data_IF_023843888785
#
_entry.id   IF_023843888785
#
_cell.length_a   1.000
_cell.length_b   1.000
_cell.length_c   1.000
_cell.angle_alpha   90.00
_cell.angle_beta   90.00
_cell.angle_gamma   90.00
#
_symmetry.space_group_name_H-M   'P 1'
#
loop_
_entity.id
_entity.type
_entity.pdbx_description
1 polymer ?
#
# COMPACT_ATOMS: atom_id res chain seq x y z
N UNK A 1 -9.10 13.67 -17.96
CA UNK A 1 -9.27 12.89 -17.38
C UNK A 1 -8.30 13.37 -16.20
N UNK A 2 -8.52 13.13 -14.73
CA UNK A 2 -8.30 13.36 -13.72
C UNK A 2 -7.53 12.59 -13.00
N UNK A 3 -6.20 12.91 -13.06
CA UNK A 3 -5.10 11.91 -12.76
C UNK A 3 -4.01 12.26 -11.55
N UNK A 4 -4.40 11.86 -10.14
CA UNK A 4 -3.59 12.23 -9.04
C UNK A 4 -3.37 11.72 -7.82
N UNK A 5 -2.15 11.66 -7.23
CA UNK A 5 -1.62 11.06 -6.29
C UNK A 5 -1.86 11.85 -4.98
N UNK A 6 -2.35 11.44 -4.00
CA UNK A 6 -2.47 12.36 -2.33
C UNK A 6 -1.80 11.39 -1.69
N UNK A 7 -0.61 12.30 -1.17
CA UNK A 7 0.59 12.23 0.11
C UNK A 7 -0.45 12.37 1.08
N UNK A 8 -0.76 11.33 1.92
CA UNK A 8 -1.81 11.40 3.02
C UNK A 8 -0.35 11.53 4.26
N UNK A 9 -1.01 11.75 5.78
CA UNK A 9 -0.34 11.21 6.77
C UNK A 9 -0.93 10.30 7.25
N UNK A 10 -0.37 9.86 8.86
CA UNK A 10 -1.02 8.82 9.19
C UNK A 10 -2.08 9.00 9.89
N UNK A 11 -3.10 8.20 9.94
CA UNK A 11 -4.71 8.03 10.79
C UNK A 11 -5.06 9.39 9.79
N UNK A 12 -4.70 9.45 8.55
CA UNK A 12 -5.67 10.88 7.68
C UNK A 12 -6.83 10.55 7.64
N UNK A 13 -7.63 9.24 7.23
CA UNK A 13 -8.44 8.30 6.50
C UNK A 13 -8.78 8.09 5.05
N UNK A 14 -7.03 7.93 4.82
CA UNK A 14 -6.84 7.06 3.52
C UNK A 14 -8.34 6.43 2.59
N UNK A 15 -8.25 5.15 3.33
CA UNK A 15 -9.26 3.99 2.95
C UNK A 15 -10.78 4.78 2.93
N UNK A 16 -11.21 5.93 3.79
CA UNK A 16 -12.86 6.51 4.04
C UNK A 16 -12.24 7.40 2.48
N UNK A 17 -11.31 7.79 2.74
CA UNK A 17 -11.24 8.65 1.31
C UNK A 17 -11.87 8.27 -0.14
N UNK A 18 -11.14 7.20 -0.44
CA UNK A 18 -11.21 6.24 -1.17
C UNK A 18 -12.74 5.68 -0.95
N UNK A 19 -13.54 5.25 -0.61
CA UNK A 19 -14.58 4.56 0.41
C UNK A 19 -15.51 5.86 -0.40
N UNK A 20 -15.44 7.00 0.01
CA UNK A 20 -16.35 8.02 -0.26
C UNK A 20 -17.11 8.21 -1.55
N UNK A 21 -15.42 8.15 -2.42
CA UNK A 21 -15.51 8.81 -3.49
C UNK A 21 -16.06 7.54 -4.84
N UNK A 22 -16.63 6.42 -3.95
CA UNK A 22 -17.26 5.24 -4.98
C UNK A 22 -18.84 5.49 -5.17
N UNK A 23 -19.36 5.20 -6.33
CA UNK A 23 -20.74 5.69 -6.38
C UNK A 23 -21.02 4.29 -7.49
N UNK A 24 -22.06 3.85 -7.85
CA UNK A 24 -22.59 3.09 -8.37
C UNK A 24 -23.35 2.78 -9.79
N UNK A 25 -22.99 4.12 -10.55
CA UNK A 25 -22.69 4.59 -11.92
C UNK A 25 -21.27 4.35 -12.52
N UNK A 26 -20.07 4.66 -12.26
CA UNK A 26 -18.95 4.36 -12.68
C UNK A 26 -18.34 3.07 -11.82
N UNK A 27 -17.70 2.58 -13.01
CA UNK A 27 -17.29 1.38 -12.88
C UNK A 27 -15.41 1.63 -12.13
N UNK A 28 -15.13 0.77 -11.18
CA UNK A 28 -13.94 1.28 -10.39
C UNK A 28 -13.04 -0.30 -9.90
N UNK A 29 -11.37 0.35 -10.39
CA UNK A 29 -10.89 -0.75 -10.06
C UNK A 29 -10.09 -0.27 -8.93
N UNK A 30 -10.11 -1.05 -7.98
CA UNK A 30 -9.31 -0.56 -6.54
C UNK A 30 -8.15 -1.61 -5.71
N UNK A 31 -7.13 -0.74 -6.34
CA UNK A 31 -5.69 -1.79 -6.10
C UNK A 31 -5.46 -1.36 -4.67
N UNK A 32 -5.28 -2.34 -4.25
CA UNK A 32 -4.26 -2.77 -2.27
C UNK A 32 -2.81 -3.76 -2.57
N UNK A 33 -2.45 -3.39 -1.56
CA UNK A 33 -0.85 -4.28 -1.64
C UNK A 33 -1.50 -5.62 -0.69
N UNK A 34 -1.89 -5.60 0.93
CA UNK A 34 -2.42 -6.41 1.37
C UNK A 34 -3.92 -7.04 1.80
N UNK A 35 -3.41 -8.48 1.97
CA UNK A 35 -4.99 -9.13 2.34
C UNK A 35 -5.73 -8.50 3.29
N UNK A 36 -5.14 -8.32 4.84
CA UNK A 36 -5.94 -7.57 5.25
C UNK A 36 -6.45 -5.70 4.92
N UNK A 37 -5.77 -5.36 3.96
CA UNK A 37 -6.32 -3.88 2.90
C UNK A 37 -7.41 -4.34 2.62
N UNK A 38 -7.08 -5.02 2.02
CA UNK A 38 -8.75 -5.82 1.03
C UNK A 38 -9.60 -6.03 1.77
N UNK A 39 -9.21 -7.10 2.92
CA UNK A 39 -10.70 -7.26 4.20
C UNK A 39 -11.43 -6.28 4.84
N UNK A 40 -10.18 -4.95 4.77
CA UNK A 40 -10.92 -3.82 5.73
C UNK A 40 -11.73 -2.64 4.54
N UNK A 41 -11.10 -2.94 3.05
CA UNK A 41 -11.79 -1.90 2.18
C UNK A 41 -12.90 -2.73 1.67
N UNK A 42 -13.25 -4.17 1.69
CA UNK A 42 -14.03 -4.82 1.13
C UNK A 42 -15.15 -4.68 2.62
N UNK A 43 -15.04 -4.53 3.66
CA UNK A 43 -16.16 -4.37 4.74
C UNK A 43 -16.62 -2.92 4.57
N UNK A 44 -15.53 -1.92 4.49
CA UNK A 44 -16.23 -0.04 4.07
C UNK A 44 -16.93 -0.37 3.20
N UNK A 45 -16.75 -0.53 1.84
CA UNK A 45 -17.48 -0.69 1.12
C UNK A 45 -18.84 -1.22 1.19
N UNK A 46 -19.14 -2.51 1.65
CA UNK A 46 -19.72 -2.95 1.85
C UNK A 46 -20.67 -2.72 2.92
N UNK A 47 -20.45 -2.01 4.42
CA UNK A 47 -21.07 -0.36 5.51
C UNK A 47 -21.64 0.14 4.30
N UNK A 48 -20.95 0.92 3.49
CA UNK A 48 -21.46 2.17 2.98
C UNK A 48 -22.84 1.71 2.26
N UNK A 49 -22.84 0.88 1.23
CA UNK A 49 -23.49 0.42 -0.20
C UNK A 49 -24.65 -0.78 0.35
N UNK A 50 -23.97 -1.17 1.62
CA UNK A 50 -25.32 -2.64 2.46
C UNK A 50 -25.13 -3.68 1.29
N UNK A 51 -24.21 -3.69 0.54
CA UNK A 51 -23.82 -4.94 -0.59
C UNK A 51 -22.79 -4.50 -0.96
N UNK A 52 -21.93 -5.69 -1.73
CA UNK A 52 -20.34 -5.39 -2.56
C UNK A 52 -21.27 -4.76 -3.96
N UNK A 53 -21.31 -3.86 -4.52
CA UNK A 53 -21.39 -3.63 -6.08
C UNK A 53 -20.60 -4.28 -6.87
N UNK A 54 -21.65 -4.45 -8.02
CA UNK A 54 -20.21 -5.15 -8.88
C UNK A 54 -19.69 -4.04 -10.18
N UNK A 55 -20.24 -3.64 -10.46
CA UNK A 55 -19.59 -2.12 -10.45
C UNK A 55 -18.01 -1.80 -9.84
N UNK A 56 -17.82 -2.35 -8.65
CA UNK A 56 -16.61 -2.20 -7.55
C UNK A 56 -15.58 -3.40 -7.88
N UNK A 57 -14.61 -2.90 -8.61
CA UNK A 57 -13.30 -4.52 -8.39
C UNK A 57 -12.01 -4.59 -7.55
N UNK A 58 -12.51 -4.37 -6.38
CA UNK A 58 -11.27 -4.63 -4.97
C UNK A 58 -10.40 -6.06 -5.36
N UNK A 59 -9.01 -5.72 -5.59
CA UNK A 59 -8.26 -6.91 -5.79
C UNK A 59 -6.73 -6.14 -4.86
N UNK A 60 -6.22 -7.20 -5.08
CA UNK A 60 -4.69 -7.27 -4.04
C UNK A 60 -3.66 -7.00 -5.58
N UNK A 61 -2.83 -6.11 -5.06
CA UNK A 61 -1.53 -6.19 -6.34
C UNK A 61 -1.41 -7.14 -7.31
N UNK A 62 -1.04 -8.43 -6.84
CA UNK A 62 -0.18 -9.73 -7.23
C UNK A 62 -1.68 -10.26 -7.86
N UNK A 63 -2.73 -10.46 -7.40
CA UNK A 63 -3.99 -11.11 -7.93
C UNK A 63 -4.74 -10.29 -9.27
N UNK A 64 -4.21 -8.68 -9.19
CA UNK A 64 -4.20 -8.02 -10.17
C UNK A 64 -3.44 -8.37 -11.47
N UNK A 65 -1.91 -8.37 -10.61
CA UNK A 65 -1.04 -8.58 -11.63
C UNK A 65 -0.94 -9.84 -12.26
N UNK A 66 -1.86 -11.04 -11.60
CA UNK A 66 -1.32 -12.24 -12.20
C UNK A 66 -3.13 -12.59 -13.13
N UNK A 67 -4.05 -12.34 -12.35
CA UNK A 67 -5.61 -12.72 -13.12
C UNK A 67 -6.15 -11.52 -13.53
N UNK A 68 -5.71 -10.36 -14.31
CA UNK A 68 -5.77 -9.12 -14.97
C UNK A 68 -5.30 -8.85 -15.57
N UNK A 69 -3.95 -8.64 -15.65
CA UNK A 69 -2.53 -8.63 -16.38
C UNK A 69 -2.13 -9.87 -17.02
N UNK A 70 -1.75 -10.87 -16.79
CA UNK A 70 -0.95 -11.87 -16.95
C UNK A 70 -1.80 -13.05 -17.41
N UNK A 71 -3.11 -13.08 -16.87
CA UNK A 71 -3.53 -14.53 -17.64
C UNK A 71 -4.50 -14.37 -18.47
N UNK A 72 -4.74 -12.98 -19.06
CA UNK A 72 -5.13 -12.67 -20.61
C UNK A 72 -4.64 -12.77 -21.30
N UNK A 73 -3.36 -12.05 -21.00
CA UNK A 73 -2.11 -11.82 -22.10
C UNK A 73 -1.20 -12.28 -22.80
N UNK A 74 -0.88 -13.53 -21.56
CA UNK A 74 0.58 -14.65 -22.11
C UNK A 74 0.38 -15.63 -21.13
N UNK A 75 -1.01 -15.91 -20.78
CA UNK A 75 -0.81 -17.42 -20.06
C UNK A 75 -1.08 -18.31 -21.25
N UNK A 76 -1.58 -17.98 -22.78
CA UNK A 76 -1.71 -19.02 -23.94
C UNK A 76 -0.05 -18.87 -24.15
N UNK A 77 0.99 -18.46 -23.92
CA UNK A 77 1.88 -18.45 -24.62
C UNK A 77 2.74 -19.50 -23.69
N UNK A 78 2.56 -18.96 -21.50
CA UNK A 78 4.22 -19.02 -21.04
C UNK A 78 3.38 -19.95 -19.82
N UNK A 79 1.66 -20.62 -20.02
CA UNK A 79 1.27 -21.39 -19.09
C UNK A 79 1.37 -21.61 -17.63
N UNK A 80 2.11 -20.65 -17.24
CA UNK A 80 2.07 -20.05 -15.95
C UNK A 80 0.69 -21.05 -14.60
N UNK A 81 1.35 -21.68 -13.82
CA UNK A 81 -0.27 -22.15 -13.04
C UNK A 81 -0.14 -22.05 -11.70
N UNK A 82 0.15 -20.43 -11.17
CA UNK A 82 0.84 -19.37 -10.03
C UNK A 82 1.64 -18.75 -9.90
N UNK A 83 1.26 -18.06 -8.77
CA UNK A 83 2.45 -17.30 -8.14
C UNK A 83 2.99 -17.73 -7.55
N UNK A 84 4.71 -17.60 -7.42
CA UNK A 84 5.50 -18.25 -6.03
C UNK A 84 5.71 -16.57 -6.01
N UNK A 85 5.68 -16.34 -4.18
CA UNK A 85 6.29 -15.41 -3.90
C UNK A 85 7.28 -15.43 -2.72
N UNK A 86 8.22 -16.58 -2.69
CA UNK A 86 9.66 -16.53 -2.79
C UNK A 86 10.18 -16.23 -4.57
N UNK A 87 11.41 -15.09 -4.17
CA UNK A 87 12.37 -15.10 -5.19
C UNK A 87 12.96 -15.73 -5.90
N UNK A 88 13.19 -16.07 -7.27
CA UNK A 88 14.56 -16.67 -7.33
C UNK A 88 15.41 -16.69 -7.06
N UNK A 89 16.04 -17.82 -6.51
CA UNK A 89 17.28 -18.51 -6.02
C UNK A 89 18.57 -18.54 -6.76
N UNK A 90 18.09 -19.12 -8.10
CA UNK A 90 19.50 -18.95 -9.20
C UNK A 90 19.46 -17.85 -9.79
N UNK A 91 20.77 -16.75 -9.07
CA UNK A 91 21.02 -15.68 -9.84
C UNK A 91 21.26 -15.60 -11.46
N UNK A 92 21.89 -17.10 -11.66
CA UNK A 92 22.57 -17.49 -12.61
C UNK A 92 20.66 -18.03 -13.98
N UNK A 93 20.02 -17.81 -13.57
CA UNK A 93 18.41 -17.72 -14.54
C UNK A 93 19.12 -17.36 -15.65
N UNK A 94 18.23 -18.05 -17.04
CA UNK A 94 17.98 -17.70 -18.07
C UNK A 94 17.25 -17.64 -18.81
N UNK A 95 16.74 -16.58 -19.90
CA UNK A 95 15.05 -16.85 -20.34
C UNK A 95 13.79 -17.16 -19.30
N UNK A 96 12.76 -17.88 -19.39
CA UNK A 96 11.97 -18.14 -19.14
C UNK A 96 12.27 -18.13 -17.27
N UNK A 97 13.49 -19.28 -17.22
CA UNK A 97 13.54 -19.33 -15.33
C UNK A 97 13.89 -18.36 -14.90
N UNK A 98 13.83 -17.04 -15.50
CA UNK A 98 14.63 -15.98 -14.78
C UNK A 98 13.21 -15.34 -13.77
N UNK A 99 11.83 -15.86 -14.74
CA UNK A 99 10.55 -15.30 -14.38
C UNK A 99 9.98 -16.61 -13.83
N UNK A 100 9.78 -17.50 -13.74
CA UNK A 100 9.11 -18.89 -13.56
C UNK A 100 9.87 -20.09 -13.15
N UNK A 101 9.18 -20.80 -11.59
CA UNK A 101 9.89 -21.93 -10.83
C UNK A 101 9.73 -22.89 -12.09
N UNK A 102 10.51 -24.19 -11.30
CA UNK A 102 10.05 -25.43 -11.98
C UNK A 102 8.44 -26.17 -12.05
N UNK A 103 7.66 -25.40 -11.34
CA UNK A 103 6.34 -25.86 -10.43
C UNK A 103 5.65 -25.34 -11.73
N UNK A 104 5.82 -24.46 -12.44
CA UNK A 104 5.39 -23.32 -13.57
C UNK A 104 4.44 -21.94 -13.23
N UNK A 105 5.24 -22.12 -11.51
CA UNK A 105 4.67 -20.36 -11.15
C UNK A 105 5.51 -19.22 -10.94
N UNK A 106 5.24 -18.08 -11.55
CA UNK A 106 5.72 -17.05 -11.74
C UNK A 106 6.18 -16.58 -10.31
N UNK A 107 7.36 -15.79 -10.44
CA UNK A 107 8.00 -14.82 -9.16
C UNK A 107 7.47 -13.65 -8.87
N UNK A 108 6.78 -13.74 -7.88
CA UNK A 108 5.59 -12.26 -8.05
C UNK A 108 6.41 -10.96 -7.90
N UNK A 109 7.97 -11.01 -7.74
CA UNK A 109 8.83 -9.75 -7.38
C UNK A 109 9.40 -8.90 -8.82
N UNK A 110 9.15 -10.42 -9.76
CA UNK A 110 9.50 -10.24 -11.35
C UNK A 110 8.08 -10.11 -12.37
N UNK A 111 6.85 -10.74 -11.66
CA UNK A 111 5.60 -10.76 -12.87
C UNK A 111 5.64 -9.81 -13.33
N UNK A 112 5.42 -8.00 -12.68
CA UNK A 112 5.49 -6.90 -13.57
C UNK A 112 6.67 -6.61 -14.87
N UNK A 113 7.93 -7.21 -14.24
CA UNK A 113 9.00 -7.08 -15.14
C UNK A 113 8.76 -7.77 -16.43
N UNK A 114 7.99 -8.89 -16.21
CA UNK A 114 7.72 -10.34 -17.34
C UNK A 114 6.78 -9.66 -18.16
N UNK A 115 5.50 -8.75 -17.81
CA UNK A 115 4.58 -8.56 -18.42
C UNK A 115 5.11 -7.34 -19.40
N UNK A 116 5.61 -6.31 -18.75
CA UNK A 116 6.55 -5.23 -19.53
C UNK A 116 7.40 -6.03 -20.99
N UNK A 117 8.21 -6.86 -20.29
CA UNK A 117 9.25 -7.97 -21.22
C UNK A 117 8.72 -8.53 -22.29
N UNK A 118 7.54 -8.84 -22.10
CA UNK A 118 6.70 -9.72 -23.43
C UNK A 118 5.69 -8.63 -24.12
N UNK A 119 5.67 -7.55 -23.85
CA UNK A 119 5.41 -6.52 -24.96
C UNK A 119 3.82 -6.17 -24.44
N UNK A 120 3.42 -6.89 -23.34
CA UNK A 120 1.92 -6.85 -23.17
C UNK A 120 1.31 -5.81 -22.22
N UNK A 121 1.90 -5.00 -22.00
CA UNK A 121 1.35 -3.85 -21.37
C UNK A 121 0.37 -2.63 -22.29
N UNK A 122 0.46 -2.77 -24.00
CA UNK A 122 -0.36 -2.08 -24.59
C UNK A 122 -1.83 -2.75 -24.32
N UNK A 123 -1.85 -4.02 -24.67
CA UNK A 123 -3.32 -4.83 -24.37
C UNK A 123 -3.51 -4.59 -22.69
N UNK A 124 -2.62 -4.72 -21.46
CA UNK A 124 -3.34 -4.20 -20.66
C UNK A 124 -4.01 -2.58 -19.94
N UNK A 125 -3.25 -1.71 -20.92
CA UNK A 125 -3.91 -0.50 -20.82
C UNK A 125 -4.89 -0.46 -21.29
N UNK A 126 -5.42 -0.70 -22.78
CA UNK A 126 -6.55 -0.90 -23.38
C UNK A 126 -7.91 -1.60 -22.47
N UNK A 127 -7.46 -3.00 -21.98
CA UNK A 127 -8.12 -3.37 -20.70
C UNK A 127 -8.43 -2.47 -20.18
N UNK A 128 -8.07 -1.79 -19.26
CA UNK A 128 -8.09 -1.29 -18.05
C UNK A 128 -9.12 -0.51 -18.31
N UNK A 129 -8.70 0.75 -19.66
CA UNK A 129 -9.65 1.57 -20.12
C UNK A 129 -10.84 1.21 -20.81
N UNK A 130 -11.04 -0.38 -21.22
CA UNK A 130 -12.17 -0.92 -21.55
C UNK A 130 -13.15 -1.14 -20.36
N UNK A 131 -12.54 -1.63 -19.52
CA UNK A 131 -13.64 -1.75 -18.11
C UNK A 131 -13.88 -1.18 -16.70
N UNK A 132 -12.73 0.28 -16.96
CA UNK A 132 -12.66 0.91 -15.69
C UNK A 132 -13.14 2.36 -16.19
N UNK A 133 -14.16 2.82 -15.01
CA UNK A 133 -13.95 4.67 -15.58
C UNK A 133 -12.98 4.97 -14.59
N UNK A 134 -12.22 4.52 -13.47
CA UNK A 134 -11.71 5.10 -12.22
C UNK A 134 -10.64 3.53 -12.56
N UNK A 135 -9.34 3.98 -11.57
CA UNK A 135 -8.51 3.12 -11.39
C UNK A 135 -8.12 3.60 -10.14
N UNK A 136 -8.10 3.24 -8.38
CA UNK A 136 -7.83 3.53 -7.27
C UNK A 136 -6.66 2.64 -6.81
N UNK A 137 -5.66 3.26 -6.36
CA UNK A 137 -4.29 2.31 -5.75
C UNK A 137 -4.51 3.21 -4.32
N UNK A 138 -4.52 2.23 -3.64
CA UNK A 138 -4.18 2.35 -2.51
C UNK A 138 -2.85 1.80 -1.64
N UNK A 139 -2.12 2.89 -0.84
CA UNK A 139 -0.66 2.29 0.05
C UNK A 139 0.45 2.48 -1.41
N UNK A 140 0.37 3.47 -2.19
CA UNK A 140 1.09 3.78 -2.92
C UNK A 140 2.68 3.69 -3.21
N UNK A 141 2.88 3.99 -1.72
CA UNK A 141 3.96 4.21 -1.11
C UNK A 141 4.92 2.88 -1.26
N UNK A 142 3.86 1.88 -1.01
CA UNK A 142 4.69 0.44 -1.03
C UNK A 142 4.87 -0.25 -1.97
N UNK A 143 4.79 0.18 -3.06
CA UNK A 143 5.19 0.04 -4.48
C UNK A 143 6.24 0.38 -4.84
N UNK A 144 7.64 -0.62 -4.87
CA UNK A 144 8.80 -0.51 -5.25
C UNK A 144 9.43 -1.62 -6.84
N UNK A 145 10.65 -1.13 -7.11
CA UNK A 145 11.58 -2.42 -7.55
C UNK A 145 10.88 -2.04 -9.33
N UNK A 146 10.47 -3.15 -10.24
CA UNK A 146 9.89 -3.37 -11.00
C UNK A 146 8.56 -2.93 -10.81
N UNK A 147 7.71 -2.91 -9.94
CA UNK A 147 6.27 -2.93 -9.50
C UNK A 147 6.13 -1.04 -9.68
N UNK A 148 7.07 -0.34 -9.13
CA UNK A 148 6.61 0.83 -9.21
C UNK A 148 6.55 1.67 -10.64
N UNK A 149 7.89 0.76 -11.48
CA UNK A 149 7.51 1.19 -12.91
C UNK A 149 6.41 0.47 -13.66
N UNK A 150 6.15 -0.20 -13.54
CA UNK A 150 4.60 -0.85 -13.69
C UNK A 150 3.49 -0.13 -13.60
N UNK A 151 3.55 0.27 -12.10
CA UNK A 151 2.51 1.15 -11.65
C UNK A 151 2.31 2.43 -12.26
N UNK A 152 3.72 3.34 -13.19
CA UNK A 152 3.69 4.50 -13.69
C UNK A 152 3.52 4.07 -14.89
N UNK A 153 3.23 3.15 -15.79
CA UNK A 153 2.66 2.44 -16.58
C UNK A 153 1.52 2.30 -16.69
N UNK A 154 0.42 1.29 -16.06
CA UNK A 154 -0.44 1.52 -15.67
C UNK A 154 -1.29 3.42 -15.72
N UNK A 155 -1.15 3.69 -14.48
CA UNK A 155 -1.14 4.97 -14.63
C UNK A 155 -1.30 5.70 -15.86
N UNK A 156 -0.89 5.53 -17.50
CA UNK A 156 -1.19 6.32 -18.25
C UNK A 156 -2.26 5.62 -19.03
N UNK A 157 -3.43 4.80 -18.28
CA UNK A 157 -4.13 4.69 -19.01
C UNK A 157 -5.27 5.38 -19.07
N UNK A 158 -6.20 5.52 -20.08
CA UNK A 158 -7.13 6.19 -20.78
C UNK A 158 -8.50 6.31 -19.52
N UNK A 159 -8.27 6.45 -18.20
CA UNK A 159 -9.19 6.51 -17.00
C UNK A 159 -8.88 7.29 -16.62
N UNK A 160 -9.65 7.41 -15.31
CA UNK A 160 -9.32 8.44 -14.37
C UNK A 160 -8.35 7.76 -13.29
N UNK A 161 -7.87 8.31 -12.52
CA UNK A 161 -6.83 7.71 -11.73
C UNK A 161 -6.56 8.73 -9.97
N UNK A 162 -6.34 7.56 -9.14
CA UNK A 162 -6.69 8.53 -8.16
C UNK A 162 -5.50 7.00 -6.92
N UNK A 163 -4.45 7.59 -6.94
CA UNK A 163 -3.62 6.84 -5.82
C UNK A 163 -2.95 7.84 -4.82
N UNK A 164 -3.10 6.92 -3.40
CA UNK A 164 -3.46 7.24 -2.13
C UNK A 164 -2.12 6.87 -1.21
N UNK A 165 -1.57 7.48 -0.47
CA UNK A 165 -0.62 6.39 0.48
C UNK A 165 0.13 7.77 1.26
N UNK A 166 1.10 6.89 2.34
CA UNK A 166 1.45 7.87 3.56
C UNK A 166 3.47 7.47 2.98
N UNK A 167 4.25 8.36 2.32
CA UNK A 167 5.26 8.33 2.17
C UNK A 167 6.46 7.89 3.45
N UNK A 168 5.68 8.50 4.55
CA UNK A 168 6.78 8.39 5.72
C UNK A 168 6.28 6.74 5.81
N UNK A 169 4.93 6.48 6.00
CA UNK A 169 4.85 5.03 6.62
C UNK A 169 5.22 3.89 5.17
N UNK A 170 6.38 4.05 4.58
CA UNK A 170 7.11 3.36 3.84
C UNK A 170 7.32 2.06 4.82
N UNK A 171 7.01 1.02 4.66
CA UNK A 171 7.27 -0.43 5.71
C UNK A 171 7.68 -1.98 4.68
N UNK A 172 6.49 -1.76 3.34
CA UNK A 172 7.01 -2.84 2.87
C UNK A 172 7.01 -2.34 1.27
N UNK A 173 8.12 -3.49 0.55
CA UNK A 173 8.20 -2.93 -1.19
C UNK A 173 7.18 -4.40 -1.51
N UNK A 174 6.97 -4.06 -2.28
CA UNK A 174 5.95 -4.86 -2.97
C UNK A 174 6.81 -5.99 -4.14
N UNK A 175 8.67 -5.64 -4.43
CA UNK A 175 9.43 -5.84 -5.10
C UNK A 175 10.72 -5.37 -4.82
N UNK A 176 11.53 -6.07 -4.39
CA UNK A 176 13.28 -5.78 -3.89
C UNK A 176 14.18 -6.67 -5.21
N UNK A 177 14.02 -6.86 -6.16
CA UNK A 177 14.45 -7.46 -7.14
C UNK A 177 15.59 -6.69 -8.08
N UNK A 178 16.79 -6.41 -7.13
CA UNK A 178 18.09 -5.84 -7.85
C UNK A 178 18.04 -4.35 -7.42
N UNK A 179 18.82 -3.78 -8.40
CA UNK A 179 18.68 -2.27 -7.69
C UNK A 179 18.00 -1.09 -8.48
N UNK A 180 16.93 -1.63 -9.20
CA UNK A 180 16.25 -0.93 -9.70
C UNK A 180 15.11 -0.06 -8.54
N UNK A 181 14.80 1.19 -8.85
CA UNK A 181 14.11 1.89 -7.39
C UNK A 181 14.41 2.02 -6.69
N UNK A 182 15.82 1.24 -5.77
CA UNK A 182 16.27 1.33 -4.47
C UNK A 182 16.35 2.19 -4.02
N UNK A 183 16.38 3.77 -4.28
CA UNK A 183 16.70 5.04 -3.52
C UNK A 183 15.27 6.11 -3.95
N UNK A 184 14.00 5.26 -4.20
CA UNK A 184 12.89 5.53 -4.55
C UNK A 184 12.11 6.65 -2.85
N UNK A 185 12.59 5.67 -1.91
CA UNK A 185 12.28 6.68 -0.94
C UNK A 185 13.01 6.68 0.15
N UNK A 186 14.36 7.83 -0.65
CA UNK A 186 15.42 8.24 0.06
C UNK A 186 15.03 9.77 -0.26
N UNK A 187 14.84 10.91 -0.63
CA UNK A 187 13.77 11.90 -0.86
C UNK A 187 12.73 12.72 -1.21
N UNK A 188 11.70 12.57 -0.40
CA UNK A 188 10.58 13.17 -0.56
C UNK A 188 9.90 13.65 -1.77
N UNK A 189 10.95 14.81 -2.06
CA UNK A 189 11.24 15.75 -3.25
C UNK A 189 11.34 14.78 -4.84
N UNK A 190 11.92 13.70 -4.86
CA UNK A 190 12.07 13.28 -5.68
C UNK A 190 11.27 11.81 -5.99
N UNK A 191 10.73 11.39 -5.07
CA UNK A 191 9.63 10.84 -5.02
C UNK A 191 8.58 11.59 -5.30
N UNK A 192 8.03 12.62 -5.18
CA UNK A 192 6.56 13.47 -6.02
C UNK A 192 7.28 13.93 -7.30
N UNK A 193 8.79 14.06 -7.59
CA UNK A 193 9.00 13.97 -9.09
C UNK A 193 8.44 13.14 -10.16
N UNK A 194 8.61 11.70 -9.66
CA UNK A 194 8.60 10.91 -10.65
C UNK A 194 6.61 10.68 -11.01
N UNK A 195 5.85 11.48 -10.19
CA UNK A 195 4.46 11.28 -10.67
C UNK A 195 4.07 11.86 -11.56
N UNK A 196 5.30 13.73 -11.02
CA UNK A 196 4.44 14.85 -11.86
C UNK A 196 5.30 14.76 -12.88
N UNK A 197 6.36 14.24 -13.53
CA UNK A 197 7.36 13.86 -14.22
C UNK A 197 6.33 13.26 -15.65
N UNK A 198 5.15 12.34 -15.28
CA UNK A 198 4.36 11.47 -15.77
C UNK A 198 3.00 12.38 -16.04
N UNK A 199 3.26 13.11 -15.75
CA UNK A 199 1.67 13.83 -15.70
C UNK A 199 0.50 13.92 -14.83
N UNK A 200 0.93 13.31 -13.41
CA UNK A 200 0.20 13.09 -11.99
C UNK A 200 0.12 14.12 -11.26
N UNK A 201 -1.05 14.70 -11.35
CA UNK A 201 -0.76 15.99 -9.72
C UNK A 201 -0.43 14.92 -8.76
N UNK A 202 -0.10 16.03 -7.90
CA UNK A 202 0.62 15.84 -6.49
C UNK A 202 -0.12 16.43 -5.36
N UNK A 203 -0.94 16.11 -5.14
CA UNK A 203 -1.96 16.57 -3.90
C UNK A 203 -1.31 16.55 -2.32
N UNK A 204 -1.03 16.92 -1.52
CA UNK A 204 -0.26 16.95 0.06
C UNK A 204 -1.77 17.62 0.83
N UNK A 205 -2.46 17.99 0.05
CA UNK A 205 -3.30 18.93 1.00
C UNK A 205 -4.90 18.58 1.65
N UNK A 206 -5.27 17.59 1.13
CA UNK A 206 -6.08 16.73 1.09
C UNK A 206 -6.43 15.96 2.52
N UNK A 207 -5.26 15.41 2.49
CA UNK A 207 -5.15 14.46 3.91
C UNK A 207 -3.96 14.67 4.60
N UNK A 208 -3.85 16.09 5.21
CA UNK A 208 -3.03 16.48 6.05
C UNK A 208 -3.08 16.14 7.30
N UNK A 209 -4.41 15.97 7.65
CA UNK A 209 -5.14 16.06 9.19
C UNK A 209 -5.15 14.81 9.66
N UNK A 210 -4.35 14.01 10.41
CA UNK A 210 -4.71 12.94 11.70
C UNK A 210 -6.43 13.15 11.77
N UNK A 211 -7.29 12.35 11.92
CA UNK A 211 -8.21 11.88 12.81
C UNK A 211 -8.07 10.83 13.76
N UNK A 212 -6.85 10.14 14.04
CA UNK A 212 -6.14 9.64 14.77
C UNK A 212 -5.41 9.85 16.37
N UNK A 213 -4.24 10.86 15.78
CA UNK A 213 -3.10 11.50 16.42
C UNK A 213 -4.12 12.28 16.90
N UNK A 214 -3.91 12.80 18.53
CA UNK A 214 -3.80 14.10 19.24
C UNK A 214 -2.92 15.31 18.50
N UNK A 215 -3.39 16.78 19.16
CA UNK A 215 -2.56 17.77 18.87
C UNK A 215 -0.83 17.40 19.53
N UNK A 216 -0.99 16.82 20.74
CA UNK A 216 0.41 16.63 21.37
C UNK A 216 1.21 15.42 20.42
N UNK A 217 0.73 14.78 19.79
CA UNK A 217 1.35 13.43 19.07
C UNK A 217 1.80 14.29 17.88
N UNK A 218 0.85 14.62 17.00
CA UNK A 218 1.13 15.71 16.50
C UNK A 218 2.34 16.27 16.09
N UNK A 219 2.22 17.10 17.15
CA UNK A 219 4.10 18.16 17.27
C UNK A 219 4.99 17.50 17.58
N UNK A 220 4.76 16.58 18.52
CA UNK A 220 5.53 15.44 18.61
C UNK A 220 6.28 15.05 17.36
N UNK A 221 5.69 14.47 16.48
CA UNK A 221 6.04 13.86 15.06
C UNK A 221 6.71 15.01 14.23
N UNK A 222 6.16 16.18 14.26
CA UNK A 222 6.66 17.25 13.28
C UNK A 222 7.98 18.10 14.09
N UNK A 223 7.64 18.04 15.68
CA UNK A 223 9.03 18.57 15.83
C UNK A 223 10.49 17.74 15.89
N UNK A 224 9.94 16.32 16.14
CA UNK A 224 11.08 15.20 16.27
C UNK A 224 11.51 14.73 14.63
N UNK A 225 10.82 14.43 13.93
CA UNK A 225 10.88 13.65 12.62
C UNK A 225 10.52 14.77 11.87
N UNK A 226 10.29 16.02 11.80
CA UNK A 226 10.28 17.22 10.84
C UNK A 226 9.03 16.46 9.47
N UNK A 227 8.49 15.68 10.18
CA UNK A 227 7.03 15.42 8.88
C UNK A 227 5.66 16.56 9.34
N UNK A 228 5.49 16.95 8.26
CA UNK A 228 4.43 17.76 8.20
C UNK A 228 3.06 17.45 8.65
N UNK A 229 2.99 16.78 9.87
CA UNK A 229 1.33 16.05 10.22
C UNK A 229 0.50 16.93 11.25
N UNK A 230 -1.28 17.11 11.01
CA UNK A 230 -1.63 18.32 12.19
C UNK A 230 -2.48 17.26 12.96
N UNK A 231 -3.46 17.76 13.45
CA UNK A 231 -4.55 16.96 14.14
C UNK A 231 -5.81 17.74 13.57
N UNK A 232 -6.88 16.63 13.77
CA UNK A 232 -8.22 16.59 13.64
C UNK A 232 -9.20 16.84 14.61
N UNK A 233 -8.24 16.11 15.97
CA UNK A 233 -9.02 16.12 17.14
C UNK A 233 -8.26 17.21 17.81
N UNK A 234 -9.49 17.60 19.11
CA UNK A 234 -9.55 18.60 19.58
C UNK A 234 -8.75 18.50 21.39
N UNK A 235 -8.41 16.77 21.35
CA UNK A 235 -7.86 17.00 23.03
C UNK A 235 -6.67 16.79 22.75
N UNK A 236 -6.08 17.01 24.05
CA UNK A 236 -4.61 16.88 24.06
C UNK A 236 -4.71 15.51 24.83
N UNK A 237 -3.10 14.48 24.72
CA UNK A 237 -2.51 13.64 25.52
C UNK A 237 -1.55 13.45 25.90
N UNK A 238 -1.08 12.61 26.82
CA UNK A 238 0.08 12.40 27.12
C UNK A 238 1.02 12.06 26.45
N UNK A 239 2.65 12.44 26.26
CA UNK A 239 3.45 11.34 25.94
C UNK A 239 4.51 11.27 26.93
N UNK A 240 4.61 10.33 27.42
CA UNK A 240 5.99 10.07 28.68
C UNK A 240 7.00 9.20 28.13
N UNK A 241 7.59 9.13 28.71
CA UNK A 241 9.75 8.46 28.54
C UNK A 241 9.31 7.75 30.13
N UNK A 242 9.35 6.62 30.09
CA UNK A 242 9.46 5.52 31.04
C UNK A 242 11.45 5.08 30.97
N UNK A 243 11.78 5.83 32.55
CA UNK A 243 12.90 5.50 32.69
C UNK A 243 13.03 4.68 33.84
N UNK A 244 12.35 4.05 34.87
CA UNK A 244 12.41 3.14 35.47
C UNK A 244 11.73 1.54 35.45
N UNK A 245 12.65 0.77 35.50
CA UNK A 245 12.13 -0.42 35.03
C UNK A 245 10.76 -0.90 35.90
N UNK A 246 10.68 -0.23 36.88
CA UNK A 246 9.39 -0.38 37.78
C UNK A 246 8.15 -0.36 37.11
N UNK A 247 8.12 0.94 36.83
CA UNK A 247 6.99 1.63 35.75
C UNK A 247 6.60 0.72 34.13
N UNK A 248 8.19 0.47 33.93
CA UNK A 248 8.26 -0.60 32.27
C UNK A 248 7.59 -1.85 32.73
N UNK A 249 7.90 -2.51 34.13
CA UNK A 249 7.09 -3.73 34.41
C UNK A 249 5.54 -3.47 34.43
N UNK A 250 5.06 -2.40 35.36
CA UNK A 250 3.93 -2.23 35.56
C UNK A 250 2.67 -2.07 34.21
N UNK A 251 3.53 -1.24 33.25
CA UNK A 251 2.98 -0.57 31.85
C UNK A 251 2.66 -1.82 31.05
N UNK A 252 4.14 -2.95 30.84
CA UNK A 252 3.98 -4.29 30.58
C UNK A 252 2.77 -5.22 30.59
N UNK A 253 2.68 -5.56 32.18
CA UNK A 253 1.54 -6.16 32.47
C UNK A 253 -0.23 -5.24 32.32
N UNK A 254 0.26 -4.25 31.97
CA UNK A 254 -1.33 -3.68 31.95
C UNK A 254 -1.96 -3.96 30.56
N UNK A 255 -3.19 -5.16 30.87
CA UNK A 255 -3.49 -5.51 29.66
C UNK A 255 -4.68 -4.37 28.32
N UNK A 256 -5.01 -2.77 29.27
CA UNK A 256 -5.17 -1.94 28.14
C UNK A 256 -4.24 -1.28 27.37
N UNK A 257 -3.18 -1.63 27.44
CA UNK A 257 -2.09 -0.61 27.01
C UNK A 257 -1.62 -1.86 25.82
N UNK A 258 -1.47 -1.35 24.45
CA UNK A 258 -0.79 -1.98 23.43
C UNK A 258 0.50 -2.30 23.48
N UNK A 259 1.38 -3.63 23.67
CA UNK A 259 2.72 -2.83 23.51
C UNK A 259 3.77 -3.51 22.04
N UNK A 260 3.80 -2.38 21.36
CA UNK A 260 4.23 -2.38 20.24
C UNK A 260 6.28 -2.46 19.89
N UNK A 261 6.24 -3.76 19.38
CA UNK A 261 7.35 -3.96 19.17
C UNK A 261 7.67 -3.85 17.88
N UNK A 262 9.12 -3.11 17.46
CA UNK A 262 9.70 -2.73 15.94
C UNK A 262 9.56 -4.11 15.68
N UNK A 263 10.13 -5.68 15.75
CA UNK A 263 10.21 -6.54 15.91
C UNK A 263 9.83 -7.80 16.70
N UNK A 264 9.77 -9.37 16.39
CA UNK A 264 9.99 -10.37 17.36
C UNK A 264 8.87 -10.41 18.28
N UNK A 265 7.89 -9.63 19.09
CA UNK A 265 6.90 -9.32 19.19
C UNK A 265 6.84 -11.13 19.93
N UNK A 266 6.62 -11.98 19.31
CA UNK A 266 6.65 -13.39 20.03
C UNK A 266 7.52 -13.91 20.96
N UNK A 267 9.04 -13.50 21.02
CA UNK A 267 9.72 -13.03 22.73
C UNK A 267 9.11 -12.77 23.37
N UNK A 268 7.83 -11.78 23.72
CA UNK A 268 7.33 -11.49 24.53
C UNK A 268 6.13 -11.71 25.22
N UNK A 269 5.59 -12.05 26.16
CA UNK A 269 4.03 -12.51 26.61
C UNK A 269 3.42 -11.28 26.81
N UNK A 270 1.77 -11.19 26.66
CA UNK A 270 1.17 -10.60 26.88
C UNK A 270 0.73 -9.47 25.59
N UNK A 271 -0.03 -8.73 26.22
CA UNK A 271 -1.00 -8.18 24.73
C UNK A 271 -0.09 -7.08 23.95
N UNK A 272 0.81 -7.66 23.17
CA UNK A 272 2.01 -7.35 22.60
C UNK A 272 1.54 -7.30 20.70
N UNK A 273 1.95 -6.66 19.97
CA UNK A 273 1.76 -6.58 18.42
C UNK A 273 3.54 -6.16 17.92
N UNK A 274 3.67 -6.86 16.67
CA UNK A 274 4.85 -5.56 15.65
C UNK A 274 3.90 -4.72 15.35
N UNK A 275 4.96 -3.56 15.25
CA UNK A 275 4.42 -2.11 14.28
C UNK A 275 3.72 -2.39 13.12
N UNK A 276 4.82 -2.81 12.34
CA UNK A 276 3.94 -3.01 10.83
C UNK A 276 3.05 -4.43 10.52
N UNK A 277 2.10 -4.78 12.21
CA UNK A 277 1.04 -5.51 12.11
C UNK A 277 -0.14 -4.58 12.43
N UNK A 278 0.09 -3.87 12.81
CA UNK A 278 -1.02 -2.91 13.75
C UNK A 278 -1.74 -1.90 12.60
N UNK A 279 -0.68 -1.63 11.26
CA UNK A 279 -1.20 -0.89 10.27
C UNK A 279 -2.55 -0.57 9.96
N UNK A 280 -3.70 -0.03 10.25
CA UNK A 280 -4.81 0.07 9.80
C UNK A 280 -5.80 -0.62 10.86
N UNK A 281 -5.24 -1.03 11.74
CA UNK A 281 -6.25 -0.93 13.40
C UNK A 281 -6.47 0.28 13.86
N UNK A 282 -7.85 0.54 14.41
CA UNK A 282 -8.17 1.54 15.23
C UNK A 282 -8.79 1.36 16.80
N UNK A 283 -8.37 0.03 17.24
CA UNK A 283 -9.11 -0.46 18.82
C UNK A 283 -7.96 -0.12 19.39
N UNK A 284 -7.20 0.39 19.58
CA UNK A 284 -6.26 0.61 20.64
C UNK A 284 -6.29 2.35 20.89
N UNK A 285 -6.49 2.54 22.06
CA UNK A 285 -6.39 4.05 23.07
C UNK A 285 -5.48 4.22 23.37
N UNK A 286 -4.33 3.10 24.44
CA UNK A 286 -3.13 3.33 24.75
C UNK A 286 -1.68 2.56 24.31
N UNK A 287 -0.74 2.97 23.88
CA UNK A 287 0.40 1.95 23.39
C UNK A 287 1.60 2.55 23.68
N UNK A 288 2.08 1.41 24.58
CA UNK A 288 3.39 1.50 25.07
C UNK A 288 4.57 1.56 23.67
N UNK A 289 5.67 1.91 23.00
CA UNK A 289 6.13 1.32 22.51
C UNK A 289 7.68 1.24 22.95
#
# INVERSE_FOLDING_TARGET
MDKSVILAVAGSGKTTHLVNSLDTDKRFLIITYTINNVSNLRSRIAEKFQCLPQNIHLVSYFNFLYSFCYKPTLHYKLGAKGINFEPCKNRFAMGISRYRDPGFRLYSNRLAKLIDEQGAMGEVLERISKYFDYVLVDEVQDFAGHDFNFLKSILAADTNVVCVGDYYQHTFDTSRDGPVNRTLHDDFASYKKQFTKIGIEVNEETLKKSHRCSPTVCNYVSGNLGIQIQSSRPDETTISFIEKQSDADDIFSEEGIVKLFYQDRAKYPGHARNWGETKGEDRYQDCCR
#
